data_IF_851916976848
#
_entry.id   IF_851916976848
#
_cell.length_a   1.000
_cell.length_b   1.000
_cell.length_c   1.000
_cell.angle_alpha   90.00
_cell.angle_beta   90.00
_cell.angle_gamma   90.00
#
_symmetry.space_group_name_H-M   'P 1'
#
loop_
_entity.id
_entity.type
_entity.pdbx_description
1 polymer ?
#
# COMPACT_ATOMS: atom_id res chain seq x y z
N UNK A 1 12.00 -2.98 9.12
CA UNK A 1 11.19 -2.84 7.51
C UNK A 1 9.43 -3.09 7.70
N UNK A 2 9.44 -2.46 6.92
CA UNK A 2 7.27 -1.94 6.85
C UNK A 2 6.79 -3.20 5.77
N UNK A 3 5.93 -3.73 5.98
CA UNK A 3 5.53 -4.45 5.08
C UNK A 3 3.96 -3.98 4.35
N UNK A 4 4.08 -3.10 3.52
CA UNK A 4 2.74 -2.40 2.90
C UNK A 4 2.01 -3.31 1.75
N UNK A 5 0.99 -3.86 2.28
CA UNK A 5 -0.35 -4.34 1.76
C UNK A 5 -1.27 -3.67 0.75
N UNK A 6 -1.06 -3.45 -0.71
CA UNK A 6 -1.59 -2.30 -1.53
C UNK A 6 -2.72 -2.76 -2.19
N UNK A 7 -3.91 -2.80 -2.32
CA UNK A 7 -5.32 -3.53 -3.21
C UNK A 7 -5.24 -2.40 -4.74
N UNK A 8 -5.35 -2.64 -5.82
CA UNK A 8 -5.87 -1.96 -6.63
C UNK A 8 -7.16 -1.68 -6.77
N UNK A 9 -7.61 -0.67 -6.12
CA UNK A 9 -9.57 -0.62 -6.68
C UNK A 9 -9.80 0.06 -7.93
N UNK A 10 -10.41 -1.08 -8.66
CA UNK A 10 -10.63 -1.47 -10.11
C UNK A 10 -11.26 -0.44 -10.68
N UNK A 11 -12.65 0.41 -10.34
CA UNK A 11 -12.63 1.68 -10.69
C UNK A 11 -12.14 2.68 -10.75
N UNK A 12 -11.43 3.22 -10.01
CA UNK A 12 -10.29 4.44 -9.86
C UNK A 12 -8.83 4.37 -10.28
N UNK A 13 -8.70 2.82 -10.54
CA UNK A 13 -7.31 2.87 -10.59
C UNK A 13 -6.29 2.96 -9.29
N UNK A 14 -7.10 3.33 -8.25
CA UNK A 14 -5.66 3.74 -7.19
C UNK A 14 -5.28 2.87 -6.35
N UNK A 15 -4.33 2.55 -5.51
CA UNK A 15 -4.29 1.69 -4.25
C UNK A 15 -4.67 2.03 -3.00
N UNK A 16 -5.19 1.51 -2.84
CA UNK A 16 -5.52 1.61 -1.40
C UNK A 16 -5.07 0.72 -0.34
N UNK A 17 -5.10 0.73 1.04
CA UNK A 17 -4.23 -0.27 1.67
C UNK A 17 -4.92 -1.05 2.28
N UNK A 18 -4.61 -2.78 2.16
CA UNK A 18 -5.11 -3.78 2.09
C UNK A 18 -5.45 -4.69 3.80
N UNK A 19 -4.86 -3.65 4.35
CA UNK A 19 -4.68 -4.14 5.92
C UNK A 19 -4.96 -2.60 6.69
N UNK A 20 -5.14 -3.07 7.94
CA UNK A 20 -5.10 -1.88 8.95
C UNK A 20 -3.27 -1.70 9.23
N UNK A 21 -2.44 -2.38 9.07
CA UNK A 21 -1.43 -2.18 9.52
C UNK A 21 -0.77 -1.16 8.25
N UNK A 22 -0.94 -1.75 7.16
CA UNK A 22 -0.70 -1.11 6.41
C UNK A 22 -0.87 0.88 5.97
N UNK A 23 -2.75 1.27 6.76
CA UNK A 23 -3.60 2.08 6.79
C UNK A 23 -2.57 3.10 7.66
N UNK A 24 -2.25 2.23 8.98
CA UNK A 24 -1.45 3.19 9.94
C UNK A 24 -0.09 3.45 9.32
N UNK A 25 1.02 2.87 8.88
CA UNK A 25 2.08 3.08 8.40
C UNK A 25 1.57 4.15 7.00
N UNK A 26 1.24 3.95 6.36
CA UNK A 26 0.94 5.13 5.67
C UNK A 26 0.34 6.76 6.45
N UNK A 27 -0.45 6.62 7.18
CA UNK A 27 -0.66 7.58 8.13
C UNK A 27 0.29 8.67 8.73
N UNK A 28 1.88 7.32 9.07
CA UNK A 28 2.29 7.78 9.32
C UNK A 28 3.48 8.47 8.86
N UNK A 29 3.23 8.26 7.64
CA UNK A 29 4.47 9.00 6.51
C UNK A 29 3.86 10.49 5.92
N UNK A 30 4.67 11.02 6.29
CA UNK A 30 4.01 13.12 5.66
C UNK A 30 4.07 12.91 4.54
N UNK A 31 2.77 14.10 4.30
CA UNK A 31 2.65 14.36 3.18
C UNK A 31 4.18 15.37 2.36
N UNK A 32 4.45 14.69 0.97
CA UNK A 32 5.43 15.04 0.56
C UNK A 32 6.64 14.44 0.67
N UNK A 33 6.93 13.36 2.06
CA UNK A 33 7.84 12.16 1.75
C UNK A 33 7.84 11.41 0.48
N UNK A 34 9.36 10.68 0.16
CA UNK A 34 9.38 9.58 -0.18
C UNK A 34 9.51 8.13 0.62
N UNK A 35 8.09 7.27 -0.26
CA UNK A 35 8.38 6.17 0.09
C UNK A 35 9.13 5.15 -0.64
N UNK A 36 10.67 4.19 -0.56
CA UNK A 36 11.73 3.52 -1.11
C UNK A 36 11.23 1.59 -0.41
N UNK A 37 10.82 1.11 -1.71
CA UNK A 37 10.17 0.21 -1.18
C UNK A 37 10.38 -1.27 -2.19
N UNK A 38 10.72 -1.93 -2.12
CA UNK A 38 10.88 -3.54 -3.03
C UNK A 38 9.41 -3.79 -3.25
N UNK A 39 8.82 -3.61 -4.48
CA UNK A 39 7.50 -4.14 -4.71
C UNK A 39 7.76 -5.18 -5.86
N UNK A 40 6.53 -6.30 -4.95
CA UNK A 40 6.34 -7.55 -5.45
C UNK A 40 4.85 -7.84 -5.75
N UNK A 41 4.70 -8.10 -7.19
CA UNK A 41 3.57 -8.20 -7.90
C UNK A 41 2.40 -9.75 -7.51
N UNK A 42 1.73 -9.93 -6.45
CA UNK A 42 0.97 -10.94 -5.57
C UNK A 42 0.04 -10.83 -6.72
N UNK A 43 -0.40 -12.34 -6.96
CA UNK A 43 -1.85 -12.18 -7.57
C UNK A 43 -2.62 -12.29 -6.65
N UNK A 44 -3.52 -11.93 -6.55
CA UNK A 44 -4.80 -12.36 -5.73
C UNK A 44 -5.36 -13.58 -6.12
N UNK A 45 -4.81 -14.27 -4.56
CA UNK A 45 -5.69 -15.51 -4.59
C UNK A 45 -7.04 -15.97 -4.78
N UNK A 46 -7.55 -15.18 -4.98
CA UNK A 46 -8.97 -15.15 -5.25
C UNK A 46 -9.80 -14.88 -6.41
#
# INVERSE_FOLDING_TARGET
>A
MAHLQLVKQTSSGLLLPATPESGDFLRSVKIGEWIHADFKRVRNYA
#
